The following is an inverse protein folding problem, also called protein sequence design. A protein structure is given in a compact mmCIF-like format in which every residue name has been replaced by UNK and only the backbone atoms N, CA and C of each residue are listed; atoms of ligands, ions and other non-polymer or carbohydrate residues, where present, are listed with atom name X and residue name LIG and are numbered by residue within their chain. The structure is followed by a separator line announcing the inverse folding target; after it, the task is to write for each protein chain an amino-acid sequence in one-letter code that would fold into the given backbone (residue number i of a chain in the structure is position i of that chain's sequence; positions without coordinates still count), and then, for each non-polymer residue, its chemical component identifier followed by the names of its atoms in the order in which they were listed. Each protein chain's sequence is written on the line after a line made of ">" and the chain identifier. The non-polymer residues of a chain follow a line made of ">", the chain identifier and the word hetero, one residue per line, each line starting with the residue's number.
data_IF_900179639693
#
_entry.id   IF_900179639693
#
_cell.length_a   1.000
_cell.length_b   1.000
_cell.length_c   1.000
_cell.angle_alpha   90.00
_cell.angle_beta   90.00
_cell.angle_gamma   90.00
#
_symmetry.space_group_name_H-M   'P 1'
#
loop_
_entity.id
_entity.type
_entity.pdbx_description
1 polymer ?
#
# COMPACT_ATOMS: atom_id res chain seq x y z
N UNK A 1 5.86 -3.22 -32.71
CA UNK A 1 5.37 -4.34 -31.32
C UNK A 1 5.75 -3.50 -30.07
N UNK A 2 4.67 -3.32 -29.50
CA UNK A 2 4.56 -1.80 -28.37
C UNK A 2 5.63 -2.38 -26.65
N UNK A 3 6.28 -1.34 -26.87
CA UNK A 3 7.06 -1.78 -25.61
C UNK A 3 6.18 -0.79 -24.73
N UNK A 4 4.68 -1.67 -23.85
CA UNK A 4 4.34 -0.49 -22.86
C UNK A 4 5.14 -0.49 -21.55
N UNK A 5 6.04 0.85 -21.62
CA UNK A 5 6.17 1.52 -20.60
C UNK A 5 5.58 1.67 -19.33
N UNK A 6 5.68 0.70 -18.41
CA UNK A 6 4.48 0.69 -16.92
C UNK A 6 5.09 1.99 -15.98
N UNK A 7 4.66 2.88 -16.37
CA UNK A 7 4.55 4.34 -15.62
C UNK A 7 4.42 3.76 -14.41
N UNK A 8 5.10 3.89 -13.48
CA UNK A 8 4.80 3.47 -12.07
C UNK A 8 4.26 4.49 -10.93
N UNK A 9 4.03 5.57 -11.64
CA UNK A 9 3.67 6.97 -11.15
C UNK A 9 2.36 6.86 -11.52
N UNK A 10 0.94 6.93 -10.76
CA UNK A 10 -0.49 6.96 -10.84
C UNK A 10 -0.58 8.46 -11.20
N UNK A 11 -1.01 8.99 -11.96
CA UNK A 11 -1.03 10.48 -12.51
C UNK A 11 -1.86 11.09 -11.75
N UNK A 12 -1.76 12.15 -11.14
CA UNK A 12 -2.20 12.82 -9.93
C UNK A 12 -3.75 13.23 -9.50
N UNK A 13 -4.61 12.56 -10.71
CA UNK A 13 -6.15 12.78 -11.11
C UNK A 13 -6.27 11.38 -11.17
N UNK A 14 -5.47 10.65 -10.72
CA UNK A 14 -6.34 9.03 -11.14
C UNK A 14 -7.13 8.20 -10.00
N UNK A 15 -8.14 8.31 -9.89
CA UNK A 15 -9.53 7.90 -9.53
C UNK A 15 -9.56 6.44 -9.01
N UNK A 16 -8.69 5.25 -9.72
CA UNK A 16 -8.15 4.32 -9.50
C UNK A 16 -7.11 3.32 -10.02
N UNK A 17 -6.60 2.10 -9.54
CA UNK A 17 -5.01 1.89 -9.92
C UNK A 17 -5.41 0.50 -9.48
N UNK A 18 -5.13 -0.12 -11.41
CA UNK A 18 -5.19 -1.35 -11.55
C UNK A 18 -4.04 -2.12 -11.78
N UNK A 19 -3.93 -3.60 -11.47
CA UNK A 19 -3.22 -4.12 -10.88
C UNK A 19 -2.69 -5.27 -12.12
N UNK A 20 -1.80 -5.48 -12.64
CA UNK A 20 -0.89 -6.62 -12.81
C UNK A 20 -1.92 -8.21 -12.72
N UNK A 21 -1.94 -8.56 -11.26
CA UNK A 21 -2.81 -9.93 -10.95
C UNK A 21 -4.23 -9.44 -11.24
N UNK A 22 -5.20 -8.22 -11.59
CA UNK A 22 -6.33 -7.98 -12.23
C UNK A 22 -7.33 -7.26 -10.78
N UNK A 23 -6.57 -6.85 -9.90
CA UNK A 23 -7.44 -6.09 -8.94
C UNK A 23 -7.22 -4.44 -9.55
N UNK A 24 -8.30 -3.90 -9.27
CA UNK A 24 -8.98 -2.60 -9.25
C UNK A 24 -9.34 -1.95 -7.74
N UNK A 25 -8.49 -1.39 -7.28
CA UNK A 25 -8.74 -0.64 -5.99
C UNK A 25 -9.32 0.96 -6.97
N UNK A 26 -10.59 1.42 -6.21
CA UNK A 26 -10.62 2.54 -6.42
C UNK A 26 -10.17 3.32 -5.33
N UNK A 27 -10.23 5.14 -5.18
CA UNK A 27 -9.67 5.53 -4.04
C UNK A 27 -10.75 5.88 -3.35
N UNK A 28 -11.81 6.03 -3.78
CA UNK A 28 -13.18 6.54 -3.54
C UNK A 28 -13.49 5.59 -2.50
N UNK A 29 -13.59 4.35 -2.30
CA UNK A 29 -13.97 3.10 -1.74
C UNK A 29 -13.80 3.62 -0.44
N UNK A 30 -11.96 4.05 -0.15
CA UNK A 30 -11.39 4.35 0.89
C UNK A 30 -11.77 5.67 1.35
N UNK A 31 -12.69 6.23 0.83
CA UNK A 31 -13.24 7.89 1.35
C UNK A 31 -13.85 8.37 2.73
N UNK A 32 -14.18 7.34 3.42
CA UNK A 32 -14.64 7.45 4.54
C UNK A 32 -13.54 6.55 5.42
N UNK A 33 -12.53 5.76 5.53
CA UNK A 33 -11.25 5.56 6.12
C UNK A 33 -10.01 6.74 6.10
N UNK A 34 -10.80 7.62 4.89
CA UNK A 34 -9.86 9.11 4.89
C UNK A 34 -9.79 10.17 5.53
N UNK A 35 -10.96 9.72 6.52
CA UNK A 35 -11.35 10.96 8.15
C UNK A 35 -10.01 11.90 8.41
N UNK A 36 -9.11 11.89 7.84
CA UNK A 36 -7.62 12.52 8.70
C UNK A 36 -7.64 13.43 7.38
N UNK A 37 -8.26 13.73 5.95
CA UNK A 37 -7.96 14.53 5.53
C UNK A 37 -8.35 16.47 5.66
N UNK A 38 -8.48 16.31 6.53
CA UNK A 38 -8.94 17.90 7.15
C UNK A 38 -7.97 18.51 7.83
N UNK A 39 -6.84 17.62 8.49
CA UNK A 39 -5.88 17.49 9.55
C UNK A 39 -4.52 17.45 9.16
N UNK A 40 -4.16 17.12 7.82
CA UNK A 40 -3.05 16.55 7.42
C UNK A 40 -2.56 16.98 6.05
N UNK A 41 -2.94 18.63 5.87
CA UNK A 41 -2.17 19.55 4.55
C UNK A 41 -0.72 18.81 4.61
N UNK A 42 -0.01 18.92 5.59
CA UNK A 42 1.65 18.65 5.12
C UNK A 42 2.36 17.36 5.15
N UNK A 43 1.52 16.24 6.10
CA UNK A 43 1.09 14.97 5.50
C UNK A 43 1.15 14.52 3.89
N UNK A 44 -0.20 15.53 3.60
CA UNK A 44 -0.43 14.95 2.30
C UNK A 44 0.51 15.49 1.62
N UNK A 45 1.29 16.73 1.49
CA UNK A 45 2.60 17.42 0.72
C UNK A 45 3.63 16.36 0.99
N UNK A 46 3.89 15.96 1.78
CA UNK A 46 5.10 15.22 2.23
C UNK A 46 4.91 13.72 1.67
N UNK A 47 3.81 12.77 1.36
CA UNK A 47 3.43 12.19 1.07
C UNK A 47 3.38 12.30 -0.76
N UNK A 48 3.04 13.17 -1.01
CA UNK A 48 3.00 13.54 -2.61
C UNK A 48 4.62 13.18 -3.00
N UNK A 49 5.58 14.14 -2.53
CA UNK A 49 6.94 14.38 -3.19
C UNK A 49 7.72 12.33 -2.13
N UNK A 50 7.60 12.00 -1.63
CA UNK A 50 7.89 10.70 -1.63
C UNK A 50 7.49 9.67 -2.54
N UNK A 51 5.72 9.76 -2.73
CA UNK A 51 5.47 9.19 -3.72
C UNK A 51 6.11 9.59 -5.51
N UNK A 52 6.11 10.66 -5.74
CA UNK A 52 6.62 11.53 -6.65
C UNK A 52 8.49 11.09 -7.10
N UNK A 53 9.09 10.63 -6.10
CA UNK A 53 10.43 10.34 -6.00
C UNK A 53 10.27 8.66 -6.14
N UNK A 54 9.17 7.81 -6.18
CA UNK A 54 9.17 6.74 -5.91
C UNK A 54 9.56 5.89 -4.38
N UNK A 55 10.01 6.53 -3.82
CA UNK A 55 10.88 6.23 -2.88
C UNK A 55 10.13 5.21 -1.93
N UNK A 56 8.26 5.53 -1.99
CA UNK A 56 7.57 4.51 -1.46
C UNK A 56 7.77 3.29 -1.49
N UNK A 57 7.23 3.08 -2.99
CA UNK A 57 7.55 1.45 -4.12
C UNK A 57 9.24 1.14 -3.45
N UNK A 58 10.30 1.53 -3.68
CA UNK A 58 11.77 1.06 -2.71
C UNK A 58 11.00 0.37 -1.61
N UNK A 59 11.13 1.40 -0.73
CA UNK A 59 11.11 0.96 0.90
C UNK A 59 10.27 0.23 1.05
N UNK A 60 8.71 -0.35 0.46
CA UNK A 60 8.26 -1.14 0.10
C UNK A 60 8.43 -2.20 -0.25
N UNK A 61 8.98 -2.83 -0.67
CA UNK A 61 10.05 -3.99 -1.45
C UNK A 61 10.77 -3.85 -0.06
N UNK A 62 11.96 -3.35 0.08
CA UNK A 62 12.68 -3.48 1.16
C UNK A 62 11.86 -4.00 2.99
N UNK A 63 10.78 -3.55 2.93
CA UNK A 63 10.32 -3.63 4.18
C UNK A 63 9.53 -5.04 4.06
N UNK A 64 8.72 -5.37 2.78
CA UNK A 64 8.34 -5.93 2.36
C UNK A 64 9.44 -7.73 2.57
N UNK A 65 10.52 -7.76 1.81
CA UNK A 65 11.74 -8.67 1.78
C UNK A 65 12.04 -9.02 3.12
N UNK A 66 11.56 -8.01 4.16
CA UNK A 66 12.42 -8.07 5.90
C UNK A 66 11.01 -9.14 6.68
N UNK A 67 9.91 -8.75 6.05
CA UNK A 67 9.14 -9.10 6.95
C UNK A 67 8.81 -10.96 6.57
N UNK A 68 9.07 -10.84 5.21
CA UNK A 68 9.24 -12.38 4.35
C UNK A 68 10.54 -13.15 4.76
N UNK A 69 10.50 -13.49 5.93
CA UNK A 69 11.66 -14.12 6.64
C UNK A 69 11.65 -15.58 6.18
N UNK A 70 10.52 -15.72 6.08
CA UNK A 70 11.13 -17.53 5.27
C UNK A 70 11.01 -17.50 3.25
N UNK A 71 11.18 -16.09 2.81
CA UNK A 71 10.98 -15.88 0.99
C UNK A 71 10.06 -16.98 0.77
N UNK A 72 8.75 -17.15 0.86
CA UNK A 72 7.90 -17.48 0.69
C UNK A 72 6.93 -16.64 -0.45
N UNK A 73 7.42 -15.68 -0.16
CA UNK A 73 6.97 -14.12 -1.69
C UNK A 73 5.34 -14.26 -0.98
N UNK A 74 5.19 -14.48 0.49
CA UNK A 74 3.91 -14.10 0.72
C UNK A 74 4.04 -13.56 2.20
N UNK A 75 3.35 -12.75 2.58
CA UNK A 75 2.95 -11.95 4.00
C UNK A 75 1.34 -12.38 4.81
N UNK A 76 1.23 -12.85 5.74
CA UNK A 76 0.43 -13.68 6.41
C UNK A 76 -0.21 -12.84 7.19
N UNK A 77 -1.89 -12.58 7.18
CA UNK A 77 -2.32 -12.17 8.16
C UNK A 77 -2.43 -13.01 9.11
N UNK A 78 -2.58 -13.88 9.46
CA UNK A 78 -2.97 -14.99 10.89
C UNK A 78 -1.48 -14.74 11.38
N UNK A 79 -0.48 -14.57 10.90
CA UNK A 79 0.88 -14.24 11.77
C UNK A 79 1.04 -12.58 12.22
N UNK A 80 0.40 -11.51 11.50
CA UNK A 80 0.41 -10.16 11.79
C UNK A 80 1.85 -9.40 11.03
N UNK A 81 2.26 -10.54 9.64
CA UNK A 81 2.83 -10.29 9.16
C UNK A 81 3.24 -8.70 8.12
N UNK A 82 1.33 -8.65 7.99
CA UNK A 82 1.17 -7.24 7.13
C UNK A 82 0.84 -6.28 8.12
N UNK A 83 0.40 -6.44 9.52
CA UNK A 83 0.33 -5.63 10.21
C UNK A 83 1.79 -5.10 10.12
N UNK A 84 3.02 -5.59 10.55
CA UNK A 84 4.16 -5.45 11.18
C UNK A 84 4.84 -4.65 9.66
N UNK A 85 4.36 -5.33 8.52
CA UNK A 85 4.97 -4.39 7.37
C UNK A 85 4.58 -3.49 7.01
N UNK A 86 3.15 -3.21 6.91
CA UNK A 86 2.37 -1.89 7.15
C UNK A 86 3.11 -0.38 7.89
N UNK A 87 2.76 -1.43 9.43
CA UNK A 87 3.84 -0.36 10.38
C UNK A 87 5.01 -0.09 10.29
N UNK A 88 5.94 -0.37 9.80
CA UNK A 88 7.06 -0.21 9.47
C UNK A 88 7.31 1.07 8.21
N UNK A 89 6.59 0.03 6.97
CA UNK A 89 6.26 1.67 5.88
C UNK A 89 6.28 2.80 6.35
N UNK A 90 4.83 2.89 7.23
CA UNK A 90 4.38 4.31 7.90
C UNK A 90 5.74 4.46 8.68
N UNK A 91 6.26 3.93 9.52
CA UNK A 91 7.11 4.27 10.56
C UNK A 91 8.60 4.94 10.00
N UNK A 92 8.61 4.07 8.64
CA UNK A 92 10.12 5.01 7.90
C UNK A 92 9.89 6.33 7.49
N UNK A 93 8.76 6.75 7.19
CA UNK A 93 8.62 8.23 6.83
C UNK A 93 7.74 8.97 8.10
N UNK A 94 7.99 8.54 9.60
CA UNK A 94 7.85 9.42 10.62
C UNK A 94 6.44 9.13 10.09
N UNK A 95 5.37 7.99 9.93
CA UNK A 95 3.53 8.40 9.84
C UNK A 95 3.28 7.17 11.37
N UNK A 96 2.12 7.92 11.25
CA UNK A 96 1.31 7.04 12.73
C UNK A 96 0.64 5.83 11.57
N UNK A 97 1.52 4.84 12.19
CA UNK A 97 0.40 3.35 11.44
C UNK A 97 -1.11 3.48 11.80
N UNK A 98 -1.18 2.96 10.81
CA UNK A 98 -2.90 2.51 10.80
C UNK A 98 -2.95 1.41 11.77
N UNK A 99 -4.69 1.74 11.83
CA UNK A 99 -5.10 0.28 12.89
C UNK A 99 -5.55 -0.71 12.23
N UNK A 100 -5.33 -1.65 12.86
CA UNK A 100 -6.10 -3.04 12.10
C UNK A 100 -6.97 -3.45 11.45
N UNK A 101 -7.97 -2.41 11.70
CA UNK A 101 -9.53 -2.08 11.04
C UNK A 101 -9.28 -1.47 9.59
N UNK A 102 -8.03 -0.44 9.70
CA UNK A 102 -8.30 -0.07 8.22
C UNK A 102 -6.97 -0.67 7.07
N UNK A 103 -5.80 -1.21 8.03
CA UNK A 103 -5.35 -2.45 7.15
C UNK A 103 -6.13 -3.38 6.80
N UNK A 104 -7.23 -3.64 7.16
CA UNK A 104 -8.59 -5.17 6.87
C UNK A 104 -8.83 -4.52 5.47
N UNK A 105 -9.61 -3.33 5.97
CA UNK A 105 -10.30 -2.98 4.71
C UNK A 105 -9.52 -2.27 3.30
N UNK A 106 -8.18 -1.86 3.22
CA UNK A 106 -7.23 -2.24 2.38
C UNK A 106 -7.04 -4.06 1.97
N UNK A 107 -6.73 -4.29 2.91
CA UNK A 107 -5.98 -6.02 2.64
C UNK A 107 -6.92 -6.68 1.97
N UNK A 108 -8.18 -6.84 2.47
CA UNK A 108 -9.05 -7.67 1.33
C UNK A 108 -9.82 -7.53 0.29
N UNK A 109 -9.01 -6.33 -0.19
CA UNK A 109 -8.96 -6.06 -2.04
C UNK A 109 -7.98 -6.95 -2.53
N UNK A 110 -7.05 -7.02 -2.27
CA UNK A 110 -5.96 -8.12 -2.71
C UNK A 110 -5.92 -9.46 -1.80
N UNK A 111 -6.95 -9.70 -0.88
CA UNK A 111 -6.93 -11.25 -0.99
C UNK A 111 -8.12 -11.51 -1.33
N UNK A 112 -7.69 -11.68 -2.68
CA UNK A 112 -8.64 -12.03 -3.46
C UNK A 112 -8.98 -13.80 -3.73
N UNK A 113 -8.57 -14.51 -2.99
CA UNK A 113 -8.46 -16.09 -2.96
C UNK A 113 -8.72 -16.17 -1.40
N UNK A 114 -9.42 -15.30 -1.08
CA UNK A 114 -9.64 -15.64 0.68
C UNK A 114 -8.74 -16.28 1.12
N UNK A 115 -7.18 -16.82 1.06
CA UNK A 115 -6.40 -17.34 1.63
C UNK A 115 -5.60 -16.71 2.94
N UNK A 116 -5.98 -15.25 3.30
CA UNK A 116 -4.92 -14.67 4.35
C UNK A 116 -3.98 -14.23 3.91
N UNK A 117 -3.51 -14.37 2.94
CA UNK A 117 -2.17 -13.86 2.34
C UNK A 117 -1.86 -12.56 1.46
N UNK A 118 -0.90 -12.23 1.56
CA UNK A 118 -0.76 -10.81 0.58
C UNK A 118 0.86 -11.23 -0.32
N UNK A 119 0.79 -11.99 -1.42
CA UNK A 119 1.46 -11.90 -2.60
C UNK A 119 2.48 -10.98 -3.32
#
# INVERSE_FOLDING_TARGET
>A
PVQSSLSTQPPADTACMGYPNGVEVRFADFSSSATAAGLNQPFLERMADVLERGELARIAVDVYNTNDRQKRGYLAWSGGEIFDFVAQVFQHFEFSAPSEAQIYEVYTKFDTRRDMLLE
#
